data_IF_046059042932
#
_entry.id   IF_046059042932
#
_cell.length_a   1.000
_cell.length_b   1.000
_cell.length_c   1.000
_cell.angle_alpha   90.00
_cell.angle_beta   90.00
_cell.angle_gamma   90.00
#
_symmetry.space_group_name_H-M   'P 1'
#
loop_
_entity.id
_entity.type
_entity.pdbx_description
1 polymer ?
#
# COMPACT_ATOMS: atom_id res chain seq x y z
N UNK A 1 5.89 -10.70 8.40
CA UNK A 1 5.50 -9.53 8.57
C UNK A 1 4.20 -9.84 9.10
N UNK A 2 4.02 -8.76 10.18
CA UNK A 2 2.52 -9.10 11.54
C UNK A 2 1.72 -9.08 10.27
N UNK A 3 1.03 -7.99 9.31
CA UNK A 3 0.30 -8.86 8.65
C UNK A 3 0.51 -9.78 7.27
N UNK A 4 1.39 -10.50 7.13
CA UNK A 4 1.67 -10.84 5.96
C UNK A 4 0.78 -12.54 6.40
N UNK A 5 -0.19 -12.86 7.31
CA UNK A 5 -0.85 -13.87 7.74
C UNK A 5 -2.46 -13.32 7.31
N UNK A 6 -2.23 -12.01 7.70
CA UNK A 6 -3.75 -11.31 7.78
C UNK A 6 -4.23 -10.74 6.20
N UNK A 7 -3.56 -10.24 5.39
CA UNK A 7 -3.69 -9.88 4.22
C UNK A 7 -3.99 -10.91 3.54
N UNK A 8 -4.91 -11.74 2.84
CA UNK A 8 -4.65 -12.49 1.49
C UNK A 8 -4.57 -11.82 0.40
N UNK A 9 -4.70 -10.39 -0.18
CA UNK A 9 -4.62 -9.86 -1.12
C UNK A 9 -3.24 -9.44 -1.89
N UNK A 10 -3.27 -9.99 -2.80
CA UNK A 10 -1.71 -9.41 -3.22
C UNK A 10 -1.24 -8.29 -2.96
N UNK A 11 -2.06 -7.50 -3.62
CA UNK A 11 -1.86 -5.80 -3.73
C UNK A 11 -1.99 -5.46 -2.50
N UNK A 12 -2.76 -5.64 -1.37
CA UNK A 12 -2.60 -5.07 -0.31
C UNK A 12 -1.18 -5.46 0.31
N UNK A 13 -0.83 -6.82 -0.11
CA UNK A 13 0.90 -7.25 0.32
C UNK A 13 1.81 -6.44 0.30
N UNK A 14 1.62 -6.26 -1.54
CA UNK A 14 2.39 -5.10 -2.29
C UNK A 14 2.29 -3.85 -1.38
N UNK A 15 1.35 -2.83 -1.64
CA UNK A 15 1.36 -1.68 -0.62
C UNK A 15 1.64 -1.67 0.98
N UNK A 16 1.34 -2.69 1.39
CA UNK A 16 2.03 -2.99 2.74
C UNK A 16 3.69 -3.56 3.08
N UNK A 17 4.35 -4.11 1.63
CA UNK A 17 5.46 -4.22 1.79
C UNK A 17 6.44 -2.75 1.11
N UNK A 18 5.91 -1.95 0.60
CA UNK A 18 6.29 -0.93 0.36
C UNK A 18 5.95 0.37 1.29
N UNK A 19 5.00 0.42 1.92
CA UNK A 19 4.86 1.59 2.95
C UNK A 19 5.63 0.82 4.12
N UNK A 20 6.35 -0.22 4.87
CA UNK A 20 7.20 -0.75 5.25
C UNK A 20 8.82 -0.14 5.44
N UNK A 21 8.76 -0.47 3.88
CA UNK A 21 10.37 0.45 3.32
C UNK A 21 10.52 1.38 3.17
N UNK A 22 9.36 2.40 3.84
CA UNK A 22 9.28 3.68 3.86
C UNK A 22 9.26 4.42 4.96
N UNK A 23 9.36 3.44 5.86
CA UNK A 23 9.22 3.56 7.45
C UNK A 23 7.66 3.63 7.79
N UNK A 24 7.06 3.18 7.57
CA UNK A 24 5.34 3.11 8.19
C UNK A 24 4.91 4.10 7.05
N UNK A 25 5.04 5.24 6.66
CA UNK A 25 4.10 5.94 5.39
C UNK A 25 4.69 6.54 4.76
N UNK A 26 4.23 6.70 3.73
CA UNK A 26 4.26 7.51 2.56
C UNK A 26 3.20 8.60 1.81
N UNK A 27 3.43 9.44 1.15
CA UNK A 27 2.61 9.99 -0.77
C UNK A 27 1.94 8.50 -1.07
N UNK A 28 0.74 8.66 -0.95
CA UNK A 28 0.05 7.56 -2.33
C UNK A 28 0.80 7.54 -3.45
N UNK A 29 0.94 8.57 -4.02
CA UNK A 29 1.87 8.44 -5.28
C UNK A 29 3.35 7.86 -5.43
N UNK A 30 4.23 8.08 -4.36
CA UNK A 30 5.35 7.01 -4.18
C UNK A 30 4.92 5.80 -3.75
N UNK A 31 3.67 5.54 -2.75
CA UNK A 31 3.44 4.18 -3.07
C UNK A 31 2.79 3.13 -4.52
N UNK A 32 1.95 3.81 -5.07
CA UNK A 32 1.73 3.76 -6.84
C UNK A 32 3.14 3.38 -7.35
N UNK A 33 4.23 4.43 -7.33
CA UNK A 33 5.02 4.25 -8.12
C UNK A 33 5.69 3.18 -8.08
N UNK A 34 6.11 2.77 -6.34
CA UNK A 34 6.85 1.66 -6.19
C UNK A 34 6.38 0.44 -6.46
N UNK A 35 4.86 0.31 -5.88
CA UNK A 35 4.36 -0.79 -6.43
C UNK A 35 3.90 -1.35 -7.75
N UNK A 36 3.83 -0.65 -8.39
CA UNK A 36 4.29 -0.42 -10.09
C UNK A 36 5.61 -1.02 -10.01
N UNK A 37 6.74 -0.63 -9.68
CA UNK A 37 8.43 -1.31 -9.92
C UNK A 37 8.32 -2.78 -9.36
N UNK A 38 7.53 -2.85 -8.06
CA UNK A 38 7.83 -4.40 -7.78
C UNK A 38 7.18 -5.29 -8.27
N UNK A 39 6.01 -4.65 -9.06
CA UNK A 39 5.54 -5.41 -10.67
C UNK A 39 6.05 -5.99 -11.35
N UNK A 40 6.75 -5.31 -11.57
CA UNK A 40 7.69 -5.48 -12.84
C UNK A 40 8.99 -5.95 -12.52
N UNK A 41 9.26 -5.94 -10.91
CA UNK A 41 10.64 -7.27 -10.74
C UNK A 41 9.87 -8.57 -10.77
N UNK A 42 9.21 -8.54 -10.44
CA UNK A 42 8.41 -9.78 -10.56
C UNK A 42 8.27 -10.43 -11.75
N UNK A 43 8.22 -9.53 -13.13
CA UNK A 43 7.72 -9.89 -14.08
C UNK A 43 6.11 -9.41 -14.48
N UNK A 44 5.25 -9.22 -13.29
CA UNK A 44 4.03 -8.68 -13.70
C UNK A 44 3.46 -7.67 -14.48
N UNK A 45 2.57 -8.06 -14.94
CA UNK A 45 1.69 -6.84 -15.76
C UNK A 45 1.29 -5.84 -14.99
N UNK A 46 1.81 -4.21 -15.32
CA UNK A 46 1.10 -3.06 -14.42
C UNK A 46 0.45 -2.53 -15.69
N UNK A 47 -1.10 -2.43 -14.89
CA UNK A 47 -2.29 -2.13 -15.85
C UNK A 47 -2.76 -0.88 -15.67
N UNK A 48 -3.06 0.01 -16.02
CA UNK A 48 -3.65 1.18 -16.27
C UNK A 48 -4.61 1.18 -14.85
N UNK A 49 -4.97 0.89 -14.63
CA UNK A 49 -5.85 0.90 -13.55
C UNK A 49 -5.21 0.43 -12.13
N UNK A 50 -3.96 0.72 -12.30
CA UNK A 50 -3.49 -0.12 -10.78
C UNK A 50 -3.60 1.14 -9.83
N UNK A 51 -3.76 2.76 -9.96
CA UNK A 51 -3.84 4.06 -9.32
C UNK A 51 -4.85 3.36 -8.56
N UNK A 52 -5.94 3.27 -9.20
CA UNK A 52 -7.36 3.34 -8.48
C UNK A 52 -7.50 1.54 -7.83
N UNK A 53 -6.67 0.52 -7.81
CA UNK A 53 -6.54 -0.55 -7.36
C UNK A 53 -6.08 -0.33 -5.80
N UNK A 54 -4.97 0.52 -6.07
CA UNK A 54 -4.57 0.67 -4.60
C UNK A 54 -5.25 1.76 -3.77
N UNK A 55 -5.94 2.86 -4.24
CA UNK A 55 -6.65 3.49 -3.22
C UNK A 55 -7.93 2.78 -2.84
N UNK A 56 -8.13 1.70 -3.82
CA UNK A 56 -9.47 0.82 -3.06
C UNK A 56 -8.71 -0.05 -1.97
N UNK A 57 -7.53 -0.64 -2.05
CA UNK A 57 -6.71 -1.07 -1.49
C UNK A 57 -6.69 -0.67 0.00
N UNK A 58 -6.71 0.60 0.29
CA UNK A 58 -6.36 1.69 1.25
C UNK A 58 -7.97 1.56 1.99
N UNK A 59 -8.98 1.66 1.34
CA UNK A 59 -10.14 2.02 1.94
C UNK A 59 -11.16 0.88 2.52
N UNK A 60 -10.34 -0.26 1.63
CA UNK A 60 -10.95 -1.55 2.10
C UNK A 60 -10.41 -2.27 3.25
N UNK A 61 -8.75 -2.05 3.36
CA UNK A 61 -8.58 -2.51 4.47
C UNK A 61 -7.99 -1.48 5.55
N UNK A 62 -8.96 -0.45 5.84
CA UNK A 62 -8.67 0.57 6.73
C UNK A 62 -8.13 0.14 8.28
N UNK A 63 -8.50 -1.29 8.71
CA UNK A 63 -7.64 -1.78 9.59
C UNK A 63 -6.08 -2.37 9.78
N UNK A 64 -5.43 -2.00 8.80
CA UNK A 64 -4.28 -1.84 8.32
C UNK A 64 -3.30 -0.77 7.62
N UNK A 65 -4.37 0.26 6.79
CA UNK A 65 -4.11 1.14 6.48
C UNK A 65 -4.85 2.60 6.85
N UNK A 66 -3.65 3.29 7.24
CA UNK A 66 -4.85 4.55 8.04
C UNK A 66 -4.25 5.72 7.31
N UNK A 67 -4.82 6.84 7.42
CA UNK A 67 -4.34 8.13 6.78
C UNK A 67 -4.08 9.27 7.73
N UNK A 68 -3.01 9.25 8.36
CA UNK A 68 -2.08 9.78 9.65
C UNK A 68 -2.75 11.49 9.50
N UNK A 69 -2.43 12.09 8.74
CA UNK A 69 -2.79 13.39 8.77
C UNK A 69 -3.97 13.86 7.98
N UNK A 70 -5.20 13.11 7.72
CA UNK A 70 -6.40 13.45 7.24
C UNK A 70 -6.52 13.40 5.41
N UNK A 71 -7.54 13.34 4.90
CA UNK A 71 -7.83 13.28 3.62
C UNK A 71 -7.49 14.34 2.78
N UNK A 72 -7.10 15.23 3.18
CA UNK A 72 -6.53 15.96 2.51
C UNK A 72 -4.76 16.07 1.76
N UNK A 73 -3.88 15.25 2.78
CA UNK A 73 -2.60 14.93 2.82
C UNK A 73 -2.20 13.89 1.84
N UNK A 74 -3.45 13.42 1.41
CA UNK A 74 -3.03 11.60 0.68
C UNK A 74 -1.85 11.14 1.00
N UNK A 75 -1.56 10.91 2.37
CA UNK A 75 -0.94 10.30 3.14
C UNK A 75 -1.25 8.88 3.51
N UNK A 76 -0.35 7.51 3.44
CA UNK A 76 -1.09 6.54 4.10
C UNK A 76 0.08 6.10 4.88
N UNK A 77 -0.58 5.04 6.20
CA UNK A 77 0.71 4.51 6.69
C UNK A 77 -0.59 3.56 7.26
N UNK A 78 1.01 2.00 7.69
CA UNK A 78 0.58 1.50 8.39
C UNK A 78 -0.37 1.43 10.10
N UNK A 79 -1.43 0.78 10.06
CA UNK A 79 -1.86 0.70 11.41
C UNK A 79 -0.94 0.85 12.33
N UNK A 80 -0.84 1.52 13.54
CA UNK A 80 -0.31 0.91 14.99
C UNK A 80 -0.57 -0.71 15.28
N UNK A 81 0.68 -1.34 15.14
CA UNK A 81 0.56 -2.40 15.57
C UNK A 81 0.73 -3.81 14.60
N UNK A 82 1.04 -2.97 13.53
CA UNK A 82 0.88 -3.67 11.95
C UNK A 82 2.30 -3.23 11.47
N UNK A 83 2.80 -2.20 11.64
CA UNK A 83 4.18 -1.68 11.39
C UNK A 83 5.46 -2.44 11.89
#
# INVERSE_FOLDING_TARGET
>A
MPWAEKLSDPLAHDVATVLQRMGGSAHQDMVINCVAALKRQRGESVTQDLKMKIIEVFERYRDFFIRPFGEGSMRWALAPGVA
#
